data_IF_838479989964
#
_entry.id   IF_838479989964
#
_cell.length_a   1.000
_cell.length_b   1.000
_cell.length_c   1.000
_cell.angle_alpha   90.00
_cell.angle_beta   90.00
_cell.angle_gamma   90.00
#
_symmetry.space_group_name_H-M   'P 1'
#
loop_
_entity.id
_entity.type
_entity.pdbx_description
1 polymer ?
#
# COMPACT_ATOMS: atom_id res chain seq x y z
N UNK A 1 -9.46 17.21 -8.25
CA UNK A 1 -8.76 17.86 -6.82
C UNK A 1 -8.65 18.74 -5.51
N UNK A 2 -9.11 18.36 -4.56
CA UNK A 2 -9.15 19.51 -3.70
C UNK A 2 -7.86 20.77 -3.62
N UNK A 3 -8.05 21.62 -2.43
CA UNK A 3 -6.72 22.32 -2.20
C UNK A 3 -5.99 21.50 -1.16
N UNK A 4 -6.68 20.89 -0.57
CA UNK A 4 -5.57 20.27 0.48
C UNK A 4 -4.88 19.01 -0.01
N UNK A 5 -5.37 18.27 -1.23
CA UNK A 5 -4.63 17.18 -1.71
C UNK A 5 -3.79 17.93 -2.78
N UNK A 6 -3.83 18.95 -3.27
CA UNK A 6 -2.84 19.97 -4.13
C UNK A 6 -1.57 20.28 -3.13
N UNK A 7 -1.91 20.99 -1.65
CA UNK A 7 -0.53 21.32 -0.69
C UNK A 7 -0.07 20.01 -0.69
N UNK A 8 -0.55 19.03 -0.28
CA UNK A 8 -0.26 17.78 0.18
C UNK A 8 0.94 17.07 -0.58
N UNK A 9 0.46 16.91 -1.90
CA UNK A 9 1.38 16.68 -3.08
C UNK A 9 2.41 17.26 -3.48
N UNK A 10 2.57 19.31 -3.21
CA UNK A 10 3.13 19.71 -3.36
C UNK A 10 4.59 19.83 -2.27
N UNK A 11 3.96 19.11 -1.15
CA UNK A 11 4.82 18.96 0.13
C UNK A 11 5.50 17.20 -0.41
N UNK A 12 5.09 16.61 -0.57
CA UNK A 12 5.80 15.44 -1.17
C UNK A 12 6.56 15.35 -2.24
N UNK A 13 6.21 15.85 -2.90
CA UNK A 13 6.84 16.58 -4.05
C UNK A 13 8.40 17.16 -3.95
N UNK A 14 8.64 17.97 -2.84
CA UNK A 14 9.69 18.75 -1.96
C UNK A 14 10.33 17.67 -1.33
N UNK A 15 9.29 16.53 -0.33
CA UNK A 15 10.12 15.48 -0.09
C UNK A 15 10.98 14.82 -1.08
N UNK A 16 10.55 14.47 -2.40
CA UNK A 16 11.42 13.69 -3.01
C UNK A 16 12.23 14.39 -3.48
N UNK A 17 11.94 15.74 -3.91
CA UNK A 17 13.48 16.68 -4.54
C UNK A 17 14.46 16.84 -3.36
N UNK A 18 14.29 17.07 -2.36
CA UNK A 18 14.94 16.85 -0.89
C UNK A 18 15.78 15.87 -1.12
N UNK A 19 15.18 14.20 -0.99
CA UNK A 19 15.46 13.65 -0.82
C UNK A 19 16.63 13.17 -2.35
N UNK A 20 16.52 13.20 -3.45
CA UNK A 20 16.75 13.19 -4.51
C UNK A 20 18.81 13.74 -4.57
N UNK A 21 18.25 15.11 -4.07
CA UNK A 21 19.88 16.26 -3.72
C UNK A 21 20.67 15.37 -2.77
N UNK A 22 19.89 14.57 -1.35
CA UNK A 22 20.40 14.07 -0.29
C UNK A 22 21.55 12.45 -1.11
N UNK A 23 21.00 11.80 -2.23
CA UNK A 23 21.24 11.15 -2.27
C UNK A 23 22.54 11.27 -4.10
N UNK A 24 22.58 12.53 -4.63
CA UNK A 24 23.56 13.08 -6.02
C UNK A 24 24.64 13.48 -5.13
N UNK A 25 24.43 14.26 -3.82
CA UNK A 25 25.45 14.78 -2.48
C UNK A 25 26.38 13.63 -2.50
N UNK A 26 25.81 12.20 -1.93
CA UNK A 26 26.79 11.08 -1.35
C UNK A 26 27.34 10.56 -2.86
N UNK A 27 26.68 10.37 -3.96
CA UNK A 27 27.23 10.20 -5.22
C UNK A 27 28.73 10.98 -5.54
N UNK A 28 28.19 12.08 -5.58
CA UNK A 28 29.44 12.96 -5.73
C UNK A 28 30.78 12.74 -4.26
N UNK A 29 29.97 12.74 -3.04
CA UNK A 29 31.19 12.01 -1.74
C UNK A 29 32.34 10.78 -2.13
N UNK A 30 30.99 9.84 -2.98
CA UNK A 30 31.79 8.59 -3.36
C UNK A 30 32.75 8.66 -4.39
N UNK A 31 32.31 9.64 -5.31
CA UNK A 31 33.50 9.37 -6.23
C UNK A 31 34.46 10.41 -6.02
N UNK A 32 34.41 11.31 -5.11
CA UNK A 32 35.54 12.06 -5.08
C UNK A 32 36.33 10.91 -3.55
N UNK A 33 36.14 9.87 -2.96
CA UNK A 33 36.65 8.83 -2.39
C UNK A 33 36.53 9.39 -1.02
N UNK A 34 35.89 10.16 -0.46
CA UNK A 34 35.11 11.06 0.93
C UNK A 34 34.69 9.70 1.55
N UNK A 35 34.05 8.88 0.99
CA UNK A 35 33.44 8.27 1.71
C UNK A 35 32.80 6.76 0.79
N UNK A 36 32.91 5.27 1.61
CA UNK A 36 32.77 3.69 0.91
C UNK A 36 31.14 4.29 0.75
N UNK A 37 30.80 3.32 -0.49
CA UNK A 37 29.49 2.68 -0.84
C UNK A 37 29.15 1.91 0.42
N UNK A 38 30.13 0.98 1.11
CA UNK A 38 29.41 0.04 2.28
C UNK A 38 29.58 0.58 3.41
N UNK A 39 29.58 2.01 3.29
CA UNK A 39 29.26 2.90 4.89
C UNK A 39 27.97 3.50 4.64
N UNK A 40 27.20 3.17 2.86
CA UNK A 40 26.14 4.14 2.53
C UNK A 40 24.79 3.46 2.20
N UNK A 41 25.38 2.04 2.21
CA UNK A 41 24.12 1.68 1.47
C UNK A 41 22.56 1.63 1.88
N UNK A 42 22.83 1.36 3.66
CA UNK A 42 21.62 1.47 4.54
C UNK A 42 20.86 3.03 4.35
N UNK A 43 21.54 4.08 4.02
CA UNK A 43 21.24 5.30 4.09
C UNK A 43 20.55 5.89 2.78
N UNK A 44 21.51 5.53 1.51
CA UNK A 44 20.47 5.11 0.02
C UNK A 44 19.59 4.27 0.10
N UNK A 45 19.47 3.26 0.33
CA UNK A 45 18.30 2.39 0.28
C UNK A 45 16.97 3.06 1.42
N UNK A 46 16.85 3.58 2.76
CA UNK A 46 16.30 4.69 3.21
C UNK A 46 15.68 5.39 2.68
N UNK A 47 16.73 6.16 1.65
CA UNK A 47 16.36 7.62 1.13
C UNK A 47 14.91 7.27 -0.53
N UNK A 48 15.75 5.62 -0.91
CA UNK A 48 14.51 5.05 -2.05
C UNK A 48 13.37 5.30 -1.51
N UNK A 49 13.22 4.02 -0.52
CA UNK A 49 12.36 4.12 0.51
C UNK A 49 11.09 5.03 0.30
N UNK A 50 11.98 6.51 0.79
CA UNK A 50 11.14 7.61 1.11
C UNK A 50 10.71 8.34 -0.43
N UNK A 51 11.40 7.89 -1.22
CA UNK A 51 10.68 8.67 -2.70
C UNK A 51 9.73 7.35 -3.09
N UNK A 52 9.79 5.88 -3.10
CA UNK A 52 8.78 5.31 -3.39
C UNK A 52 7.68 5.42 -2.77
N UNK A 53 7.50 6.04 -1.12
CA UNK A 53 6.50 5.98 -0.40
C UNK A 53 5.74 7.49 -0.80
N UNK A 54 6.23 8.25 -0.98
CA UNK A 54 6.14 10.12 -1.31
C UNK A 54 5.64 9.42 -2.82
N UNK A 55 6.20 9.34 -3.51
CA UNK A 55 5.53 8.99 -4.71
C UNK A 55 4.10 7.84 -4.89
N UNK A 56 3.93 6.66 -4.64
CA UNK A 56 3.06 6.06 -4.12
C UNK A 56 1.78 7.24 -3.44
N UNK A 57 1.81 7.49 -2.28
CA UNK A 57 0.93 8.63 -2.29
C UNK A 57 0.33 9.78 -2.83
N UNK A 58 1.48 10.18 -3.39
CA UNK A 58 0.88 11.05 -5.04
C UNK A 58 0.16 10.53 -5.94
N UNK A 59 0.34 9.27 -6.41
CA UNK A 59 -0.26 8.41 -7.19
C UNK A 59 -2.16 8.12 -6.30
N UNK A 60 -1.98 7.93 -5.24
CA UNK A 60 -3.03 7.93 -4.69
C UNK A 60 -3.82 9.42 -4.49
N UNK A 61 -3.11 10.60 -4.52
CA UNK A 61 -3.86 11.99 -4.34
C UNK A 61 -4.76 12.30 -5.51
N UNK A 62 -3.94 12.26 -6.98
CA UNK A 62 -4.04 11.89 -8.30
C UNK A 62 -5.14 11.20 -8.46
N UNK A 63 -5.22 10.24 -8.51
CA UNK A 63 -6.10 9.26 -8.62
C UNK A 63 -7.67 9.62 -7.60
N UNK A 64 -7.69 10.92 -6.61
CA UNK A 64 -9.04 11.67 -5.83
C UNK A 64 -8.87 10.77 -4.55
N UNK A 65 -7.78 10.42 -4.38
CA UNK A 65 -7.72 9.79 -2.90
C UNK A 65 -7.77 8.28 -2.88
N UNK A 66 -7.98 7.66 -3.95
CA UNK A 66 -8.72 6.40 -4.42
C UNK A 66 -7.52 5.25 -5.21
N UNK A 67 -8.03 4.06 -4.28
CA UNK A 67 -7.07 2.88 -5.52
C UNK A 67 -7.46 1.78 -5.41
N UNK A 68 -7.40 1.02 -6.71
CA UNK A 68 -7.88 -0.16 -6.50
C UNK A 68 -7.82 -1.38 -6.00
N UNK A 69 -9.09 -2.10 -5.32
CA UNK A 69 -8.28 -3.42 -4.34
C UNK A 69 -9.38 -4.47 -5.29
N UNK A 70 -8.93 -5.56 -5.01
CA UNK A 70 -10.01 -6.90 -4.55
C UNK A 70 -10.49 -6.97 -3.79
N UNK A 71 -11.87 -7.50 -4.08
CA UNK A 71 -12.89 -7.44 -3.06
C UNK A 71 -13.33 -8.55 -2.90
N UNK A 72 -14.18 -9.18 -1.86
CA UNK A 72 -15.26 -10.25 -2.02
C UNK A 72 -16.65 -8.95 -2.21
N UNK A 73 -17.48 -9.40 -2.99
CA UNK A 73 -19.16 -9.07 -2.82
C UNK A 73 -19.48 -9.88 -2.42
N UNK A 74 -21.00 -9.35 -2.13
CA UNK A 74 -21.89 -10.44 -1.64
C UNK A 74 -22.86 -10.45 -3.22
N UNK A 75 -22.79 -11.45 -3.67
CA UNK A 75 -23.83 -12.11 -4.82
C UNK A 75 -24.95 -11.66 -5.21
N UNK A 76 -25.48 -11.37 -4.10
CA UNK A 76 -27.41 -10.84 -3.95
C UNK A 76 -27.27 -9.20 -4.27
N UNK A 77 -26.32 -8.46 -3.41
CA UNK A 77 -26.55 -6.88 -2.70
C UNK A 77 -25.67 -6.34 -3.53
N UNK A 78 -24.60 -7.14 -4.09
CA UNK A 78 -23.25 -6.17 -4.76
C UNK A 78 -22.50 -5.71 -3.71
N UNK A 79 -22.86 -5.61 -2.60
CA UNK A 79 -22.36 -5.37 -1.63
C UNK A 79 -21.07 -5.21 -1.12
N UNK A 80 -20.08 -5.00 -0.61
CA UNK A 80 -18.33 -5.56 -0.52
C UNK A 80 -18.41 -6.16 0.47
N UNK A 81 -18.03 -7.34 1.07
CA UNK A 81 -18.05 -7.90 2.30
C UNK A 81 -16.99 -8.02 2.71
N UNK A 82 -15.65 -7.72 1.74
CA UNK A 82 -14.19 -8.08 2.59
C UNK A 82 -13.60 -7.36 1.64
N UNK A 83 -12.62 -6.30 1.61
CA UNK A 83 -11.15 -6.16 1.40
C UNK A 83 -9.89 -6.22 1.68
N UNK A 84 -9.80 -7.38 2.82
CA UNK A 84 -8.79 -7.83 3.69
C UNK A 84 -8.76 -8.99 2.99
N UNK A 85 -7.48 -9.53 2.23
CA UNK A 85 -6.94 -10.32 1.79
C UNK A 85 -5.78 -10.69 3.01
N UNK A 86 -5.38 -11.95 3.19
CA UNK A 86 -3.57 -11.95 3.74
C UNK A 86 -3.24 -13.79 3.56
N UNK A 87 -2.27 -13.93 3.63
CA UNK A 87 -1.74 -15.49 3.50
C UNK A 87 -1.87 -16.21 4.59
N UNK A 88 -2.50 -16.77 4.76
CA UNK A 88 -2.45 -17.86 5.83
C UNK A 88 -2.12 -19.31 6.30
N UNK A 89 -1.77 -20.08 6.81
CA UNK A 89 -1.22 -21.29 6.88
C UNK A 89 -1.64 -22.03 5.31
N UNK A 90 -2.82 -22.03 5.43
CA UNK A 90 -3.27 -22.52 3.82
C UNK A 90 -3.14 -21.96 2.87
N UNK A 91 -2.83 -20.95 2.59
CA UNK A 91 -2.62 -19.93 1.48
C UNK A 91 -3.82 -18.28 1.53
N UNK A 92 -4.17 -18.28 0.71
CA UNK A 92 -4.25 -16.51 0.78
C UNK A 92 -6.25 -16.77 1.17
N UNK A 93 -6.04 -15.96 2.31
CA UNK A 93 -7.70 -15.79 2.92
C UNK A 93 -8.27 -14.50 3.41
N UNK A 94 -9.25 -14.65 2.37
CA UNK A 94 -10.19 -13.45 2.81
C UNK A 94 -10.93 -13.22 4.39
N UNK A 95 -10.76 -12.19 4.98
CA UNK A 95 -11.44 -11.69 6.63
C UNK A 95 -12.77 -11.12 6.45
N UNK A 96 -13.67 -11.80 6.51
CA UNK A 96 -14.91 -11.23 6.08
C UNK A 96 -15.09 -10.19 7.41
N UNK A 97 -15.60 -8.71 6.76
CA UNK A 97 -16.23 -7.72 7.64
C UNK A 97 -17.07 -8.57 8.54
N UNK A 98 -17.20 -7.79 10.13
CA UNK A 98 -17.84 -7.95 10.68
C UNK A 98 -19.51 -8.30 10.67
N UNK A 99 -19.58 -7.57 10.00
CA UNK A 99 -21.57 -7.47 10.16
C UNK A 99 -21.22 -8.56 9.05
N UNK A 100 -21.01 -8.96 8.23
CA UNK A 100 -21.44 -9.93 7.10
C UNK A 100 -20.71 -11.21 7.76
N UNK A 101 -19.96 -11.48 8.70
CA UNK A 101 -19.79 -12.64 9.25
C UNK A 101 -20.94 -14.07 9.91
N UNK A 102 -22.07 -13.63 10.34
CA UNK A 102 -23.18 -14.01 10.43
C UNK A 102 -23.58 -14.89 9.46
N UNK A 103 -23.29 -14.66 8.27
CA UNK A 103 -23.72 -14.71 6.98
C UNK A 103 -22.52 -15.71 6.67
N UNK A 104 -21.58 -15.37 6.05
CA UNK A 104 -20.27 -15.98 5.63
C UNK A 104 -19.57 -16.60 6.23
N UNK A 105 -19.11 -16.75 8.00
CA UNK A 105 -18.15 -16.33 8.47
C UNK A 105 -16.94 -15.79 8.45
N UNK A 106 -15.59 -16.14 9.32
CA UNK A 106 -14.97 -15.42 9.56
C UNK A 106 -13.72 -14.73 8.62
N UNK A 107 -13.62 -16.10 7.90
CA UNK A 107 -12.65 -16.70 7.03
C UNK A 107 -13.55 -17.21 5.77
N UNK A 108 -12.58 -16.90 4.37
CA UNK A 108 -12.96 -17.23 2.91
C UNK A 108 -11.75 -17.66 2.57
N UNK A 109 -11.19 -19.21 2.53
CA UNK A 109 -9.72 -18.92 2.07
C UNK A 109 -10.13 -18.78 0.30
N UNK A 110 -9.29 -17.94 -0.20
CA UNK A 110 -8.95 -17.93 -1.77
C UNK A 110 -9.29 -19.23 -2.63
N UNK A 111 -10.51 -18.94 -3.83
CA UNK A 111 -10.95 -20.00 -4.39
C UNK A 111 -10.60 -19.49 -5.83
N UNK A 112 -9.72 -20.95 -6.82
CA UNK A 112 -8.92 -21.05 -7.80
C UNK A 112 -10.46 -20.90 -8.62
N UNK A 113 -11.47 -21.20 -8.61
CA UNK A 113 -12.64 -20.95 -9.32
C UNK A 113 -13.61 -20.06 -8.78
N UNK A 114 -14.46 -19.05 -9.45
CA UNK A 114 -15.81 -18.42 -8.62
C UNK A 114 -17.08 -18.73 -8.86
N UNK A 115 -16.73 -20.02 -9.47
CA UNK A 115 -18.02 -21.16 -8.74
C UNK A 115 -17.82 -21.40 -7.41
N UNK A 116 -17.11 -21.59 -6.93
CA UNK A 116 -17.00 -21.94 -5.33
C UNK A 116 -17.11 -20.67 -4.46
N UNK A 117 -16.77 -19.24 -5.08
CA UNK A 117 -17.36 -17.98 -4.07
C UNK A 117 -18.96 -17.83 -4.63
N UNK A 118 -19.60 -18.65 -5.78
CA UNK A 118 -21.25 -18.12 -6.18
C UNK A 118 -22.03 -19.31 -5.50
N UNK A 119 -21.44 -20.46 -4.89
CA UNK A 119 -21.87 -21.67 -4.05
C UNK A 119 -22.25 -20.89 -2.31
N UNK A 120 -21.32 -20.17 -1.85
CA UNK A 120 -21.34 -19.13 -0.39
C UNK A 120 -22.04 -18.13 -1.12
N UNK A 121 -22.28 -17.50 -1.59
CA UNK A 121 -23.04 -16.33 -2.43
C UNK A 121 -22.02 -15.20 -2.23
N UNK A 122 -20.88 -15.61 -2.99
CA UNK A 122 -19.90 -14.35 -2.68
C UNK A 122 -19.37 -14.25 -4.08
N UNK A 123 -19.23 -13.04 -4.98
CA UNK A 123 -18.55 -12.97 -6.21
C UNK A 123 -16.83 -12.27 -5.60
N UNK A 124 -15.44 -12.38 -6.52
CA UNK A 124 -14.48 -11.62 -6.64
C UNK A 124 -14.82 -10.69 -7.50
N UNK A 125 -14.45 -9.25 -6.97
CA UNK A 125 -14.59 -8.51 -7.70
C UNK A 125 -13.35 -7.47 -7.18
N UNK A 126 -13.10 -6.07 -8.22
CA UNK A 126 -12.15 -4.97 -8.12
C UNK A 126 -13.30 -3.84 -7.86
N UNK A 127 -12.92 -3.13 -6.41
CA UNK A 127 -13.32 -1.80 -6.12
C UNK A 127 -12.38 -0.90 -5.72
N UNK A 128 -13.20 0.19 -6.05
CA UNK A 128 -12.19 1.55 -5.93
C UNK A 128 -12.28 1.65 -4.26
N UNK A 129 -11.49 2.25 -3.37
CA UNK A 129 -11.35 2.07 -2.08
C UNK A 129 -10.64 3.35 -1.94
N UNK A 130 -11.22 4.32 -0.93
CA UNK A 130 -9.92 5.18 -0.05
C UNK A 130 -8.65 4.61 0.09
N UNK A 131 -7.76 4.89 0.07
CA UNK A 131 -6.29 4.13 -0.03
C UNK A 131 -5.34 5.32 0.49
N UNK A 132 -4.32 4.54 1.29
CA UNK A 132 -2.77 5.46 1.80
C UNK A 132 -1.59 4.34 1.06
N UNK A 133 -0.31 5.18 1.87
CA UNK A 133 0.66 3.84 1.49
C UNK A 133 1.37 3.95 2.63
N UNK A 134 2.20 2.98 3.26
CA UNK A 134 2.85 3.03 4.32
C UNK A 134 4.23 2.24 3.97
N UNK A 135 5.33 1.63 4.91
CA UNK A 135 5.98 1.38 4.65
C UNK A 135 5.68 -0.51 5.45
N UNK A 136 5.99 -1.56 5.02
CA UNK A 136 5.70 -2.74 5.37
C UNK A 136 7.23 -3.59 5.30
N UNK A 137 7.48 -4.19 6.39
CA UNK A 137 8.65 -4.65 6.71
C UNK A 137 8.25 -6.23 6.79
N UNK A 138 9.54 -6.80 6.50
CA UNK A 138 9.84 -8.38 6.42
C UNK A 138 11.03 -8.84 6.81
N UNK A 139 10.99 -9.71 8.42
CA UNK A 139 12.51 -9.97 9.17
C UNK A 139 12.56 -8.69 10.25
N UNK A 140 13.55 -8.83 10.99
CA UNK A 140 13.85 -8.16 12.01
C UNK A 140 15.44 -6.91 11.82
N UNK A 141 15.99 -6.63 12.38
CA UNK A 141 16.99 -5.46 12.93
C UNK A 141 17.18 -4.89 11.27
N UNK A 142 18.43 -4.79 11.05
CA UNK A 142 19.15 -4.15 9.37
C UNK A 142 18.74 -4.70 8.27
N UNK A 143 18.14 -6.25 8.38
CA UNK A 143 17.70 -6.76 7.04
C UNK A 143 16.00 -6.61 7.05
N UNK A 144 15.70 -6.43 8.01
CA UNK A 144 13.59 -5.94 7.74
C UNK A 144 13.94 -4.28 7.33
N UNK A 145 15.29 -3.76 7.58
CA UNK A 145 14.88 -1.90 7.54
C UNK A 145 15.56 -2.23 5.92
N UNK A 146 16.37 -2.94 5.62
CA UNK A 146 16.84 -2.66 4.59
C UNK A 146 15.96 -3.14 3.42
N UNK A 147 14.85 -4.13 3.66
CA UNK A 147 13.98 -4.81 3.16
C UNK A 147 12.27 -4.12 2.52
N UNK A 148 12.38 -3.05 3.67
CA UNK A 148 11.16 -2.81 3.70
C UNK A 148 11.07 -2.28 2.18
N UNK A 149 9.58 -2.42 1.56
CA UNK A 149 8.69 -1.57 0.81
C UNK A 149 7.32 -0.99 0.66
N UNK A 150 7.10 -0.54 0.37
CA UNK A 150 6.14 0.46 0.06
C UNK A 150 4.53 -0.35 -0.12
N UNK A 151 3.33 -0.50 0.51
CA UNK A 151 2.46 -0.80 0.47
C UNK A 151 1.07 -0.15 0.69
N UNK A 152 0.44 0.08 -0.28
CA UNK A 152 -1.30 0.36 -0.43
C UNK A 152 -1.49 -0.14 0.01
N UNK A 153 -2.62 0.42 0.82
CA UNK A 153 -3.85 -0.15 1.69
C UNK A 153 -4.94 0.64 1.68
N UNK A 154 -6.08 -0.46 1.54
CA UNK A 154 -7.28 0.41 1.64
C UNK A 154 -7.61 1.06 3.48
N UNK A 155 -8.22 2.89 3.05
CA UNK A 155 -7.66 3.29 4.35
C UNK A 155 -9.76 3.65 4.84
N UNK A 156 -9.74 4.08 5.84
CA UNK A 156 -11.05 4.44 6.26
C UNK A 156 -11.28 5.93 6.00
N UNK A 157 -10.18 6.70 5.90
CA UNK A 157 -10.46 7.91 5.20
C UNK A 157 -9.76 8.44 4.15
N UNK A 158 -10.50 8.79 3.11
CA UNK A 158 -10.33 9.45 1.72
C UNK A 158 -9.10 11.02 1.71
N UNK A 159 -7.84 10.73 1.57
CA UNK A 159 -7.14 11.49 2.11
C UNK A 159 -6.98 12.93 1.46
N UNK A 160 -7.64 12.53 0.15
CA UNK A 160 -7.47 13.59 -0.93
C UNK A 160 -8.52 14.81 -0.42
N UNK A 161 -9.42 14.45 -0.30
CA UNK A 161 -10.83 14.71 0.39
C UNK A 161 -10.77 14.88 1.70
N UNK A 162 -10.20 14.79 2.69
CA UNK A 162 -10.41 14.64 3.98
C UNK A 162 -11.84 13.64 4.92
N UNK A 163 -12.01 13.15 3.64
CA UNK A 163 -13.80 12.41 4.57
C UNK A 163 -13.24 10.90 4.66
#
# INVERSE_FOLDING_TARGET
MTTTAKKRIEQLQQQIADKRKLMADRQQRIAAGQTDMDDCFVSERSNQQAIDLATAKIEILENGGLAEFDCLCDLQTGEVVSTNCFNGQYGYCWKIDEAHVPKFGKYVGDASRESTYARKGLKSSTCMLPAWACFETHGTGMAGAYSAFVKVFPSNKNYATEQ
#
